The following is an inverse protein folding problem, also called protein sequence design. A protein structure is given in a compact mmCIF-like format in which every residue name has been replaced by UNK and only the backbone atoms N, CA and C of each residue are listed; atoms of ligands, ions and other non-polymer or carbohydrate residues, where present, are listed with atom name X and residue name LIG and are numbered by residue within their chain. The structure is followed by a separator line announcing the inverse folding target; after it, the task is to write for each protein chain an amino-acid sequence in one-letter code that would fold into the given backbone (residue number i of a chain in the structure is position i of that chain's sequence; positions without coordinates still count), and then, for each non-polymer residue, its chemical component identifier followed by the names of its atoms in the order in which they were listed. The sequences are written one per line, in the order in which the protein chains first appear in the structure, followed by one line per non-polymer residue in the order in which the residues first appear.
data_IF_826878358065
#
_entry.id   IF_826878358065
#
_cell.length_a   1.000
_cell.length_b   1.000
_cell.length_c   1.000
_cell.angle_alpha   90.00
_cell.angle_beta   90.00
_cell.angle_gamma   90.00
#
_symmetry.space_group_name_H-M   'P 1'
#
loop_
_entity.id
_entity.type
_entity.pdbx_description
1 polymer ?
#
# COMPACT_ATOMS: atom_id res chain seq x y z
N UNK A 1 -14.56 0.27 -12.35
CA UNK A 1 -14.62 -0.28 -11.28
C UNK A 1 -12.94 -0.37 -10.44
N UNK A 2 -12.96 -0.35 -9.76
CA UNK A 2 -11.28 0.21 -8.92
C UNK A 2 -11.09 -1.03 -8.32
N UNK A 3 -9.70 -1.92 -9.34
CA UNK A 3 -9.25 -2.86 -8.71
C UNK A 3 -8.67 -2.60 -6.91
N UNK A 4 -8.69 -4.14 -6.55
CA UNK A 4 -8.39 -4.19 -4.94
C UNK A 4 -6.86 -4.20 -5.12
N UNK A 5 -5.77 -3.32 -4.42
CA UNK A 5 -4.30 -2.99 -4.44
C UNK A 5 -3.80 -4.14 -3.56
N UNK A 6 -4.61 -4.14 -2.54
CA UNK A 6 -4.22 -5.01 -0.94
C UNK A 6 -4.44 -6.22 -1.27
N UNK A 7 -5.22 -6.79 -2.14
CA UNK A 7 -5.51 -7.91 -2.61
C UNK A 7 -4.58 -8.56 -3.34
N UNK A 8 -4.08 -7.85 -4.36
CA UNK A 8 -3.12 -7.85 -5.63
C UNK A 8 -1.39 -7.98 -4.89
N UNK A 9 -1.30 -6.92 -3.61
CA UNK A 9 -0.04 -6.58 -2.98
C UNK A 9 0.31 -7.96 -1.63
N UNK A 10 -0.73 -8.48 -1.63
CA UNK A 10 -0.70 -9.81 -0.91
C UNK A 10 -0.87 -10.68 -1.37
N UNK A 11 -0.96 -11.19 -2.84
CA UNK A 11 -0.76 -12.49 -3.26
C UNK A 11 0.67 -12.43 -3.73
N UNK A 12 1.35 -11.12 -4.27
CA UNK A 12 2.87 -10.84 -4.75
C UNK A 12 3.75 -11.14 -3.29
N UNK A 13 3.27 -11.24 -1.89
CA UNK A 13 4.10 -11.37 -1.14
C UNK A 13 5.08 -9.73 -0.50
N UNK A 14 3.97 -8.41 -1.40
CA UNK A 14 4.44 -7.27 -0.90
C UNK A 14 4.06 -6.98 0.57
N UNK A 15 3.04 -7.69 1.66
CA UNK A 15 2.21 -7.12 2.59
C UNK A 15 3.25 -8.01 3.64
N UNK A 16 3.83 -7.52 4.86
CA UNK A 16 4.01 -7.50 5.93
C UNK A 16 2.90 -7.38 7.37
N UNK A 17 2.43 -6.32 7.34
CA UNK A 17 1.29 -6.03 8.40
C UNK A 17 0.74 -4.89 7.59
N UNK A 18 -1.14 -4.40 8.14
CA UNK A 18 -1.56 -3.54 7.93
C UNK A 18 -2.74 -3.30 9.06
N UNK A 19 -2.86 -2.30 9.61
CA UNK A 19 -3.25 -1.81 10.88
C UNK A 19 -4.85 -2.07 10.75
N UNK A 20 -5.98 -2.01 9.24
CA UNK A 20 -7.16 -2.69 9.10
C UNK A 20 -7.45 -2.89 7.64
N UNK A 21 -7.05 -4.24 7.56
CA UNK A 21 -7.13 -4.96 6.00
C UNK A 21 -8.63 -4.59 5.55
N UNK A 22 -9.63 -4.97 6.49
CA UNK A 22 -11.06 -4.65 5.73
C UNK A 22 -11.44 -3.48 4.97
N UNK A 23 -11.09 -2.54 5.91
CA UNK A 23 -11.31 -1.16 5.42
C UNK A 23 -10.73 -0.72 4.48
N UNK A 24 -9.37 -0.80 4.55
CA UNK A 24 -8.71 -0.67 3.66
C UNK A 24 -8.81 -0.86 2.13
N UNK A 25 -9.12 -2.38 2.07
CA UNK A 25 -9.69 -2.72 0.81
C UNK A 25 -10.72 -2.11 0.55
N UNK A 26 -11.88 -2.15 1.27
CA UNK A 26 -13.13 -1.36 0.50
C UNK A 26 -12.63 0.22 0.20
N UNK A 27 -11.87 0.48 0.77
CA UNK A 27 -11.46 1.99 0.13
C UNK A 27 -10.76 2.03 -1.18
N UNK A 28 -9.87 0.81 -1.33
CA UNK A 28 -9.60 0.41 -2.42
C UNK A 28 -10.33 0.27 -3.71
N UNK A 29 -11.31 -0.40 -2.96
CA UNK A 29 -13.01 -0.28 -4.48
C UNK A 29 -13.61 1.02 -4.44
N UNK A 30 -13.76 1.41 -3.95
CA UNK A 30 -14.23 2.34 -3.86
C UNK A 30 -13.94 4.00 -4.28
N UNK A 31 -12.44 3.85 -4.38
CA UNK A 31 -11.92 5.46 -4.85
C UNK A 31 -10.55 5.17 -5.01
N UNK A 32 -9.93 6.74 -5.54
CA UNK A 32 -8.31 6.34 -5.41
C UNK A 32 -8.06 7.23 -4.17
N UNK A 33 -7.06 6.10 -3.98
CA UNK A 33 -6.31 6.05 -2.38
C UNK A 33 -4.85 7.05 -2.69
N UNK A 34 -4.54 8.15 -2.18
CA UNK A 34 -3.56 8.79 -1.51
C UNK A 34 -2.52 8.70 -0.57
N UNK A 35 -1.15 7.72 -0.68
CA UNK A 35 -0.10 7.52 -0.15
C UNK A 35 0.55 7.59 -0.20
N UNK A 36 1.61 7.44 0.82
CA UNK A 36 2.95 8.12 0.83
C UNK A 36 4.21 7.30 1.77
N UNK A 37 5.37 7.45 1.13
CA UNK A 37 6.41 6.09 1.44
C UNK A 37 7.13 7.47 1.63
N UNK A 38 8.09 7.23 2.85
CA UNK A 38 9.18 8.11 3.25
C UNK A 38 10.70 7.61 3.75
N UNK A 39 11.56 8.43 3.23
CA UNK A 39 12.86 7.85 3.18
C UNK A 39 13.65 9.09 4.30
N UNK A 40 15.00 8.81 5.16
CA UNK A 40 15.61 9.84 6.06
C UNK A 40 16.79 10.02 4.74
N UNK A 41 17.49 11.13 4.79
CA UNK A 41 18.42 11.60 3.98
C UNK A 41 19.67 11.74 5.10
N UNK A 42 20.15 9.51 4.95
CA UNK A 42 21.08 9.36 5.76
C UNK A 42 22.22 9.25 5.35
N UNK A 43 22.13 9.23 3.77
CA UNK A 43 23.22 8.87 2.68
C UNK A 43 22.63 9.82 1.60
N UNK A 44 24.11 9.97 0.27
CA UNK A 44 23.60 10.90 -1.00
C UNK A 44 23.20 9.84 -1.91
N UNK A 45 22.68 8.50 -1.53
CA UNK A 45 21.84 7.50 -2.75
C UNK A 45 20.84 6.83 -1.71
N UNK A 46 19.70 6.49 -1.90
CA UNK A 46 19.10 5.36 -1.68
C UNK A 46 20.13 3.76 -2.55
N UNK A 47 19.51 2.66 -1.64
CA UNK A 47 20.41 1.66 -2.34
C UNK A 47 18.70 0.04 -1.86
#
# INVERSE_FOLDING_TARGET
MFSDALKVLRERGHVEWCSNDEALGELFRSEMVTAYVGFDPTADSLH
#
